data_IF_543476401169
#
_entry.id   IF_543476401169
#
_cell.length_a   1.000
_cell.length_b   1.000
_cell.length_c   1.000
_cell.angle_alpha   90.00
_cell.angle_beta   90.00
_cell.angle_gamma   90.00
#
_symmetry.space_group_name_H-M   'P 1'
#
loop_
_entity.id
_entity.type
_entity.pdbx_description
1 polymer ?
#
# COMPACT_ATOMS: atom_id res chain seq x y z
N UNK A 1 -42.97 -1.22 18.58
CA UNK A 1 -41.86 -2.85 18.84
C UNK A 1 -40.90 -2.39 18.38
N UNK A 2 -39.79 -1.77 18.62
CA UNK A 2 -37.91 -1.20 17.55
C UNK A 2 -37.29 -2.22 19.09
N UNK A 3 -36.53 -3.40 18.16
CA UNK A 3 -35.45 -3.80 18.65
C UNK A 3 -34.02 -3.02 18.54
N UNK A 4 -33.64 -2.07 19.68
CA UNK A 4 -32.51 -1.24 19.38
C UNK A 4 -31.59 -2.47 19.69
N UNK A 5 -30.64 -3.25 19.12
CA UNK A 5 -29.60 -4.00 19.04
C UNK A 5 -28.67 -3.47 19.31
N UNK A 6 -28.03 -2.77 20.47
CA UNK A 6 -26.76 -2.21 20.60
C UNK A 6 -25.89 -3.34 20.65
N UNK A 7 -25.29 -2.84 19.69
CA UNK A 7 -24.15 -4.06 19.65
C UNK A 7 -23.09 -3.61 20.89
N UNK A 8 -23.17 -4.37 21.49
CA UNK A 8 -21.77 -4.52 22.61
C UNK A 8 -20.57 -4.49 22.03
N UNK A 9 -19.90 -3.93 21.80
CA UNK A 9 -18.70 -3.89 21.06
C UNK A 9 -17.59 -5.26 21.62
N UNK A 10 -17.12 -5.90 20.88
CA UNK A 10 -16.69 -7.15 20.44
C UNK A 10 -15.14 -6.30 21.39
N UNK A 11 -15.08 -6.45 22.90
CA UNK A 11 -13.78 -5.73 23.47
C UNK A 11 -12.70 -7.48 23.11
N UNK A 12 -12.20 -7.58 22.02
CA UNK A 12 -11.20 -8.58 21.88
C UNK A 12 -10.07 -8.81 23.40
N UNK A 13 -10.39 -9.43 24.06
CA UNK A 13 -9.39 -9.93 25.37
C UNK A 13 -8.14 -9.14 24.84
N UNK A 14 -7.46 -7.95 26.08
CA UNK A 14 -5.98 -7.86 25.71
C UNK A 14 -5.19 -9.23 25.71
N UNK A 15 -4.82 -10.32 26.80
CA UNK A 15 -4.45 -11.14 26.23
C UNK A 15 -4.68 -12.07 24.78
N UNK A 16 -5.14 -11.50 23.89
CA UNK A 16 -5.23 -12.35 22.44
C UNK A 16 -4.13 -11.49 21.79
N UNK A 17 -3.85 -10.24 22.38
CA UNK A 17 -3.02 -9.45 21.84
C UNK A 17 -1.59 -9.27 22.12
N UNK A 18 -0.98 -10.24 22.67
CA UNK A 18 0.28 -10.77 23.15
C UNK A 18 0.51 -12.10 22.72
N UNK A 19 1.91 -12.20 22.84
CA UNK A 19 2.28 -13.19 21.83
C UNK A 19 1.89 -14.68 21.83
N UNK A 20 1.14 -15.10 22.81
CA UNK A 20 0.97 -16.38 24.15
C UNK A 20 -0.49 -16.25 23.21
N UNK A 21 -1.16 -15.13 23.18
CA UNK A 21 -2.45 -15.29 22.21
C UNK A 21 -2.33 -15.68 20.87
N UNK A 22 -1.47 -14.77 20.80
CA UNK A 22 -1.49 -15.09 19.11
C UNK A 22 -0.62 -15.81 18.47
N UNK A 23 0.52 -17.37 19.40
CA UNK A 23 0.99 -18.14 19.18
C UNK A 23 -0.34 -19.48 19.42
N UNK A 24 -1.16 -18.79 20.06
CA UNK A 24 -2.10 -20.23 20.39
C UNK A 24 -3.29 -19.86 19.53
N UNK A 25 -3.62 -18.86 18.96
CA UNK A 25 -4.47 -18.62 17.70
C UNK A 25 -3.96 -19.18 16.45
N UNK A 26 -2.39 -18.96 16.07
CA UNK A 26 -1.81 -19.60 14.88
C UNK A 26 -1.67 -20.56 14.98
N UNK A 27 -1.64 -21.71 16.20
CA UNK A 27 -1.28 -22.93 16.23
C UNK A 27 -2.63 -23.63 15.70
N UNK A 28 -3.97 -22.83 16.47
CA UNK A 28 -4.94 -23.51 15.73
C UNK A 28 -5.82 -23.21 14.42
N UNK A 29 -5.41 -22.01 13.93
CA UNK A 29 -5.82 -21.60 12.71
C UNK A 29 -5.07 -22.46 11.66
N UNK A 30 -4.09 -23.48 11.85
CA UNK A 30 -2.84 -24.09 11.06
C UNK A 30 -3.65 -24.87 10.87
N UNK A 31 -4.39 -26.03 11.71
CA UNK A 31 -5.12 -27.08 11.65
C UNK A 31 -6.51 -27.12 11.23
N UNK A 32 -7.01 -26.07 10.87
CA UNK A 32 -8.13 -26.16 10.04
C UNK A 32 -7.70 -25.68 8.31
N UNK A 33 -8.55 -26.61 7.91
CA UNK A 33 -8.19 -26.21 6.23
C UNK A 33 -8.72 -24.84 5.90
N UNK A 34 -7.76 -24.38 4.90
CA UNK A 34 -8.11 -23.25 4.24
C UNK A 34 -9.09 -22.51 4.01
N UNK A 35 -10.39 -23.12 3.62
CA UNK A 35 -11.78 -23.20 3.62
C UNK A 35 -12.71 -22.58 4.63
N UNK A 36 -11.94 -23.04 6.03
CA UNK A 36 -12.71 -22.52 7.28
C UNK A 36 -11.77 -21.35 7.88
N UNK A 37 -11.02 -20.51 7.23
CA UNK A 37 -10.55 -19.33 7.10
C UNK A 37 -11.21 -18.36 6.81
N UNK A 38 -11.32 -18.42 5.79
CA UNK A 38 -12.11 -17.56 4.85
C UNK A 38 -13.53 -17.11 5.61
N UNK A 39 -14.31 -17.72 6.03
CA UNK A 39 -15.38 -17.09 6.61
C UNK A 39 -14.55 -16.54 8.06
N UNK A 40 -14.13 -16.66 8.54
CA UNK A 40 -13.52 -16.29 9.81
C UNK A 40 -13.11 -14.36 9.47
N UNK A 41 -12.11 -14.26 8.48
CA UNK A 41 -12.21 -13.31 7.50
C UNK A 41 -13.01 -12.55 7.95
N UNK A 42 -14.76 -12.58 7.38
CA UNK A 42 -15.52 -12.08 7.21
C UNK A 42 -16.31 -11.76 8.51
N UNK A 43 -16.33 -13.21 9.32
CA UNK A 43 -17.47 -12.71 10.89
C UNK A 43 -16.64 -12.22 11.85
N UNK A 44 -14.86 -12.39 11.68
CA UNK A 44 -14.40 -11.88 12.72
C UNK A 44 -13.21 -10.76 12.35
N UNK A 45 -12.38 -10.69 11.57
CA UNK A 45 -11.65 -9.60 11.13
C UNK A 45 -11.88 -8.48 10.37
N UNK A 46 -13.24 -8.37 9.62
CA UNK A 46 -13.73 -7.17 9.51
C UNK A 46 -14.44 -6.35 10.92
N UNK A 47 -15.68 -6.83 11.63
CA UNK A 47 -15.58 -6.32 12.95
C UNK A 47 -14.58 -5.96 13.82
N UNK A 48 -13.71 -6.83 14.18
CA UNK A 48 -13.01 -6.57 14.81
C UNK A 48 -11.72 -4.88 13.95
N UNK A 49 -11.55 -4.86 12.87
CA UNK A 49 -10.94 -3.77 12.16
C UNK A 49 -11.70 -2.50 12.35
N UNK A 50 -13.10 -3.19 12.12
CA UNK A 50 -14.48 -1.60 12.49
C UNK A 50 -14.40 -1.16 14.00
N UNK A 51 -14.11 -2.39 14.81
CA UNK A 51 -14.35 -1.72 16.06
C UNK A 51 -12.73 -0.72 16.80
N UNK A 52 -12.27 -1.31 16.12
CA UNK A 52 -10.86 -0.37 16.50
C UNK A 52 -10.26 0.57 15.80
N UNK A 53 -11.07 0.94 14.54
CA UNK A 53 -11.20 2.67 14.11
C UNK A 53 -10.00 1.82 13.16
N UNK A 54 -9.89 1.04 12.27
CA UNK A 54 -8.28 0.73 11.50
C UNK A 54 -8.05 1.90 11.18
N UNK A 55 -6.41 1.94 11.75
CA UNK A 55 -5.55 2.86 11.43
C UNK A 55 -6.42 4.48 11.08
N UNK A 56 -6.97 4.77 11.59
CA UNK A 56 -7.34 5.68 12.56
C UNK A 56 -7.74 7.13 12.18
N UNK A 57 -8.33 7.19 11.22
CA UNK A 57 -9.27 8.22 10.50
C UNK A 57 -10.77 8.25 10.37
N UNK A 58 -11.41 7.18 10.18
CA UNK A 58 -12.74 6.80 10.21
C UNK A 58 -13.20 7.02 11.61
N UNK A 59 -14.54 7.43 11.62
CA UNK A 59 -15.67 7.53 13.49
C UNK A 59 -16.71 6.61 13.19
N UNK A 60 -16.82 5.22 13.49
CA UNK A 60 -17.43 4.36 13.16
C UNK A 60 -19.08 5.27 14.02
N UNK A 61 -18.99 5.78 15.06
CA UNK A 61 -20.25 6.15 15.44
C UNK A 61 -20.75 7.85 14.55
N UNK A 62 -20.45 8.17 13.62
CA UNK A 62 -20.76 8.91 13.37
C UNK A 62 -21.47 7.96 11.33
N UNK A 63 -22.51 8.88 10.82
CA UNK A 63 -22.69 8.52 9.31
C UNK A 63 -21.43 8.55 8.25
N UNK A 64 -20.65 9.26 8.44
CA UNK A 64 -19.95 9.47 7.49
C UNK A 64 -18.86 8.69 7.62
N UNK A 65 -18.39 8.41 8.87
CA UNK A 65 -17.30 7.72 9.62
C UNK A 65 -17.39 6.52 9.39
N UNK A 66 -19.03 5.75 10.17
CA UNK A 66 -19.03 4.66 10.03
C UNK A 66 -19.21 3.84 8.32
N UNK A 67 -19.35 4.64 7.34
CA UNK A 67 -19.47 3.91 5.84
C UNK A 67 -18.07 4.00 5.37
N UNK A 68 -16.92 4.95 6.02
CA UNK A 68 -15.16 4.71 5.29
C UNK A 68 -14.90 3.59 6.63
N UNK A 69 -15.35 3.88 7.52
CA UNK A 69 -14.59 2.01 8.51
C UNK A 69 -14.82 1.01 7.64
N UNK A 70 -16.34 1.07 6.94
CA UNK A 70 -16.77 -0.39 6.84
C UNK A 70 -15.91 -0.46 5.39
N UNK A 71 -15.83 0.42 4.35
CA UNK A 71 -15.38 0.39 3.50
C UNK A 71 -14.03 0.01 3.72
N UNK A 72 -13.09 0.11 3.89
CA UNK A 72 -11.56 0.34 4.11
C UNK A 72 -11.02 -1.07 4.76
N UNK A 73 -12.36 -1.31 6.32
CA UNK A 73 -11.61 -2.88 6.62
C UNK A 73 -12.44 -3.86 5.56
N UNK A 74 -13.48 -3.63 4.92
CA UNK A 74 -13.96 -4.84 4.30
C UNK A 74 -12.77 -4.53 3.18
N UNK A 75 -12.53 -4.06 2.82
CA UNK A 75 -11.88 -3.97 1.51
C UNK A 75 -10.27 -4.32 1.83
N UNK A 76 -9.52 -4.00 3.19
CA UNK A 76 -8.51 -4.38 3.27
C UNK A 76 -8.02 -6.20 3.60
N UNK A 77 -9.15 -6.29 4.65
CA UNK A 77 -9.23 -7.86 4.93
C UNK A 77 -9.72 -8.51 4.15
N UNK A 78 -10.42 -7.82 2.57
CA UNK A 78 -10.59 -9.13 1.57
C UNK A 78 -9.14 -9.06 0.80
N UNK A 79 -8.88 -7.98 0.65
CA UNK A 79 -7.30 -8.26 -0.15
C UNK A 79 -6.34 -8.95 0.25
N UNK A 80 -6.04 -8.88 1.54
CA UNK A 80 -4.68 -9.49 2.49
C UNK A 80 -5.04 -10.56 2.54
N UNK A 81 -6.41 -11.09 2.88
CA UNK A 81 -6.80 -12.67 3.53
C UNK A 81 -6.22 -13.59 3.02
N UNK A 82 -6.03 -13.74 1.65
CA UNK A 82 -5.09 -14.77 0.78
C UNK A 82 -3.78 -14.92 1.06
N UNK A 83 -2.97 -13.76 1.26
CA UNK A 83 -1.56 -13.61 1.41
C UNK A 83 -1.85 -13.85 2.89
N UNK A 84 -2.22 -14.03 3.57
CA UNK A 84 -2.17 -13.90 4.96
C UNK A 84 -2.33 -15.42 5.39
N UNK A 85 -3.43 -15.91 4.61
CA UNK A 85 -3.95 -17.64 5.38
C UNK A 85 -3.01 -18.38 4.08
N UNK A 86 -1.99 -17.75 3.19
CA UNK A 86 -0.74 -18.82 3.02
C UNK A 86 0.14 -18.47 3.96
N UNK A 87 0.39 -17.57 4.64
CA UNK A 87 1.80 -16.76 5.64
C UNK A 87 1.17 -18.05 6.72
N UNK A 88 -0.22 -17.91 7.37
CA UNK A 88 -0.60 -18.78 8.85
C UNK A 88 -0.48 -20.20 8.15
N UNK A 89 -0.56 -20.33 7.33
CA UNK A 89 -0.78 -21.82 7.13
C UNK A 89 0.24 -22.62 6.32
N UNK A 90 1.42 -22.10 5.94
CA UNK A 90 3.10 -22.20 5.50
C UNK A 90 3.33 -22.96 7.14
N UNK A 91 3.57 -24.45 6.55
CA UNK A 91 4.25 -25.22 7.42
C UNK A 91 5.98 -24.66 7.44
N UNK A 92 6.79 -23.64 6.60
CA UNK A 92 8.10 -23.54 6.49
C UNK A 92 8.17 -22.25 7.72
N UNK A 93 7.15 -21.72 8.09
CA UNK A 93 7.30 -20.64 9.36
C UNK A 93 6.60 -21.36 11.00
N UNK A 94 7.46 -21.22 11.86
CA UNK A 94 6.89 -21.43 12.95
C UNK A 94 5.70 -20.20 13.90
N UNK A 95 5.00 -20.82 14.82
CA UNK A 95 3.91 -19.84 15.32
C UNK A 95 4.81 -18.55 15.73
N UNK A 96 5.82 -18.73 16.58
CA UNK A 96 6.53 -17.35 17.10
C UNK A 96 7.44 -16.03 15.72
N UNK A 97 7.72 -17.15 14.35
CA UNK A 97 8.35 -16.11 13.45
C UNK A 97 6.71 -15.89 12.86
N UNK A 98 5.78 -16.35 12.76
CA UNK A 98 4.29 -15.30 11.93
C UNK A 98 4.06 -14.28 13.26
N UNK A 99 3.95 -14.71 14.50
CA UNK A 99 3.03 -13.44 15.76
C UNK A 99 4.56 -12.49 15.41
N UNK A 100 5.67 -12.85 15.07
CA UNK A 100 6.67 -11.88 15.31
C UNK A 100 6.85 -10.86 13.68
N UNK A 101 6.31 -10.91 12.71
CA UNK A 101 5.94 -10.46 11.80
C UNK A 101 4.97 -9.28 11.91
N UNK A 102 3.70 -9.38 12.88
CA UNK A 102 3.19 -8.73 12.90
C UNK A 102 3.41 -7.63 14.67
N UNK A 103 4.77 -8.12 14.73
CA UNK A 103 5.35 -7.30 16.11
C UNK A 103 4.29 -7.81 17.37
N UNK A 104 4.03 -8.89 17.69
CA UNK A 104 3.18 -9.37 18.87
C UNK A 104 4.13 -10.28 19.82
N UNK A 105 5.32 -10.73 19.12
CA UNK A 105 6.25 -11.57 19.87
C UNK A 105 7.41 -10.96 19.29
N UNK A 106 8.48 -10.92 20.53
CA UNK A 106 9.74 -10.54 20.24
C UNK A 106 10.45 -12.16 19.35
N UNK A 107 10.97 -11.98 18.66
CA UNK A 107 11.76 -12.97 17.89
C UNK A 107 12.64 -13.88 18.48
N UNK A 108 12.16 -14.95 18.78
CA UNK A 108 13.11 -15.90 19.83
C UNK A 108 13.94 -16.16 18.66
N UNK A 109 15.53 -16.19 19.50
CA UNK A 109 16.84 -16.71 18.71
C UNK A 109 16.08 -18.25 18.19
N UNK A 110 16.04 -18.10 16.92
CA UNK A 110 16.17 -19.36 16.02
C UNK A 110 17.47 -20.24 16.19
N UNK A 111 17.66 -20.93 16.64
CA UNK A 111 18.39 -22.23 15.92
C UNK A 111 19.08 -21.69 14.56
N UNK A 112 20.24 -21.22 13.97
CA UNK A 112 19.96 -20.75 12.82
C UNK A 112 19.45 -21.24 11.81
N UNK A 113 18.17 -20.34 10.98
CA UNK A 113 17.56 -21.39 10.20
C UNK A 113 18.16 -21.56 9.35
N UNK A 114 18.30 -23.29 8.86
CA UNK A 114 18.24 -23.53 7.54
C UNK A 114 17.91 -22.21 6.36
N UNK A 115 18.72 -21.03 6.49
CA UNK A 115 18.41 -20.27 5.16
C UNK A 115 19.25 -21.35 4.23
N UNK A 116 18.36 -21.44 3.05
CA UNK A 116 19.45 -21.82 1.78
C UNK A 116 20.28 -20.91 1.53
N UNK A 117 21.73 -21.53 1.75
CA UNK A 117 23.08 -20.12 2.00
C UNK A 117 23.09 -18.86 2.03
N UNK A 118 22.95 -17.94 2.53
CA UNK A 118 23.00 -16.61 2.52
C UNK A 118 23.70 -16.09 1.16
N UNK A 119 23.06 -16.04 0.43
CA UNK A 119 23.43 -15.40 -0.98
C UNK A 119 24.37 -14.55 -1.03
N UNK A 120 25.55 -14.80 -0.82
CA UNK A 120 26.88 -13.41 -0.67
C UNK A 120 26.99 -13.81 -1.77
N UNK A 121 27.08 -12.19 -2.45
CA UNK A 121 26.96 -11.93 -3.48
C UNK A 121 29.09 -12.18 -3.10
N UNK A 122 29.71 -12.93 -3.76
CA UNK A 122 31.27 -13.44 -4.03
C UNK A 122 31.71 -11.97 -4.92
N UNK A 123 32.59 -10.92 -4.37
CA UNK A 123 32.54 -9.83 -5.34
C UNK A 123 33.91 -10.08 -4.84
N UNK A 124 34.42 -11.49 -4.60
CA UNK A 124 36.35 -11.41 -4.65
C UNK A 124 36.75 -11.55 -6.21
N UNK A 125 36.14 -12.40 -6.99
CA UNK A 125 36.47 -13.12 -8.16
C UNK A 125 35.70 -11.74 -9.31
N UNK A 126 37.29 -11.06 -9.81
CA UNK A 126 36.74 -9.52 -11.03
C UNK A 126 37.57 -10.50 -12.15
N UNK A 127 37.35 -11.76 -12.39
CA UNK A 127 38.47 -12.43 -13.20
C UNK A 127 36.68 -12.59 -14.72
N UNK A 128 37.02 -11.19 -15.62
CA UNK A 128 36.37 -10.99 -17.03
C UNK A 128 35.45 -9.64 -17.13
N UNK A 129 35.82 -8.64 -15.63
CA UNK A 129 35.16 -7.79 -15.55
C UNK A 129 35.62 -6.74 -16.50
N UNK A 130 35.28 -5.83 -16.91
CA UNK A 130 35.68 -5.03 -17.54
C UNK A 130 36.46 -3.76 -17.08
N UNK A 131 37.66 -3.33 -17.81
CA UNK A 131 37.82 -2.38 -16.92
C UNK A 131 37.36 -1.50 -18.22
N UNK A 132 36.83 -0.38 -17.24
CA UNK A 132 35.95 1.08 -17.99
C UNK A 132 37.21 1.89 -17.97
N UNK A 133 37.38 3.07 -18.89
CA UNK A 133 38.22 4.11 -18.54
C UNK A 133 37.73 4.74 -17.68
N UNK A 134 38.39 5.93 -16.93
CA UNK A 134 37.86 6.79 -16.17
C UNK A 134 37.35 7.54 -17.25
N UNK A 135 35.91 8.20 -16.67
CA UNK A 135 35.44 9.22 -17.52
C UNK A 135 36.14 10.61 -17.54
N UNK A 136 36.68 10.46 -18.71
CA UNK A 136 37.38 12.22 -18.66
C UNK A 136 37.11 13.23 -17.50
N UNK A 137 37.59 13.47 -16.17
CA UNK A 137 37.96 14.19 -15.72
C UNK A 137 38.33 15.67 -16.83
N UNK A 138 37.63 16.68 -17.26
CA UNK A 138 37.12 18.01 -17.19
C UNK A 138 38.27 17.93 -18.47
N UNK A 139 37.75 17.67 -20.12
CA UNK A 139 38.13 17.81 -21.48
C UNK A 139 37.29 18.50 -22.47
N UNK A 140 35.97 18.18 -22.09
CA UNK A 140 35.14 17.87 -23.37
C UNK A 140 33.84 16.88 -22.92
N UNK A 141 33.56 16.93 -21.30
CA UNK A 141 32.64 16.35 -21.16
C UNK A 141 31.16 16.10 -21.82
N UNK A 142 30.73 15.24 -22.52
CA UNK A 142 29.00 14.87 -22.86
C UNK A 142 28.56 15.09 -21.25
N UNK A 143 27.42 16.53 -21.42
CA UNK A 143 26.77 16.21 -20.40
C UNK A 143 25.50 15.50 -20.53
N UNK A 144 25.01 14.99 -19.77
CA UNK A 144 23.91 14.25 -20.22
C UNK A 144 22.41 14.92 -19.31
N UNK A 145 21.43 14.63 -19.63
CA UNK A 145 20.28 15.11 -18.54
C UNK A 145 19.17 14.33 -18.71
N UNK A 146 18.53 13.94 -17.05
CA UNK A 146 17.96 12.59 -17.43
C UNK A 146 16.68 13.25 -16.39
N UNK A 147 15.55 12.94 -16.51
CA UNK A 147 14.35 13.19 -15.42
C UNK A 147 13.85 12.35 -14.69
N UNK A 148 14.21 12.19 -13.32
CA UNK A 148 13.87 11.38 -12.53
C UNK A 148 12.42 11.27 -11.60
N UNK A 149 11.47 10.30 -12.29
CA UNK A 149 10.15 10.31 -11.76
C UNK A 149 10.08 9.02 -10.79
N UNK A 150 9.37 9.59 -9.80
CA UNK A 150 9.31 8.40 -8.15
C UNK A 150 7.58 8.66 -7.83
N UNK A 151 7.41 7.87 -6.92
CA UNK A 151 6.10 8.07 -6.32
C UNK A 151 5.29 9.15 -6.77
N UNK A 152 4.57 8.99 -7.97
CA UNK A 152 3.35 9.53 -8.41
C UNK A 152 2.27 9.37 -7.95
N UNK A 153 2.35 8.31 -7.46
CA UNK A 153 0.22 8.05 -6.66
C UNK A 153 -0.91 8.66 -7.77
N UNK A 154 -0.83 8.00 -8.78
CA UNK A 154 -1.62 8.41 -9.46
C UNK A 154 -3.37 7.99 -9.16
N UNK A 155 -3.61 9.02 -8.50
CA UNK A 155 -4.93 9.23 -8.22
C UNK A 155 -6.04 8.67 -9.32
N UNK A 156 -6.48 7.67 -10.30
CA UNK A 156 -7.22 7.81 -11.38
C UNK A 156 -8.49 8.45 -11.21
N UNK A 157 -9.41 8.21 -10.03
CA UNK A 157 -10.10 8.70 -9.82
C UNK A 157 -10.56 10.06 -8.99
N UNK A 158 -9.52 10.48 -9.31
CA UNK A 158 -9.46 11.96 -8.54
C UNK A 158 -10.91 12.57 -9.07
N UNK A 159 -11.33 12.99 -8.00
CA UNK A 159 -12.62 14.20 -8.18
C UNK A 159 -12.35 15.63 -7.49
N UNK A 160 -12.40 16.38 -8.69
CA UNK A 160 -12.27 17.69 -8.11
C UNK A 160 -13.64 18.49 -7.30
N UNK A 161 -13.48 19.11 -6.24
CA UNK A 161 -14.35 19.24 -5.37
C UNK A 161 -15.33 18.57 -4.06
N UNK A 162 -14.31 17.06 -4.52
CA UNK A 162 -14.93 16.33 -3.53
C UNK A 162 -14.13 16.42 -2.13
N UNK A 163 -14.60 15.85 -1.48
CA UNK A 163 -14.13 16.00 0.08
C UNK A 163 -12.86 15.63 0.70
N UNK A 164 -11.93 15.99 1.13
CA UNK A 164 -10.56 15.97 1.62
C UNK A 164 -10.68 15.43 3.04
N UNK A 165 -11.56 15.23 3.71
CA UNK A 165 -11.43 14.60 4.97
C UNK A 165 -12.76 14.14 5.16
N UNK A 166 -12.82 12.61 4.66
CA UNK A 166 -13.42 11.62 3.99
C UNK A 166 -13.32 10.22 5.39
N UNK A 167 -12.59 10.46 6.13
CA UNK A 167 -12.23 9.19 7.49
C UNK A 167 -11.28 7.92 6.65
N UNK A 168 -10.88 8.21 5.26
CA UNK A 168 -10.32 7.37 4.80
C UNK A 168 -8.99 7.63 5.05
N UNK A 169 -8.31 7.00 4.92
CA UNK A 169 -6.35 7.53 4.58
C UNK A 169 -5.98 8.26 3.55
N UNK A 170 -7.03 7.77 2.68
CA UNK A 170 -6.85 9.00 0.75
C UNK A 170 -8.35 9.16 0.99
N UNK A 171 -8.64 10.49 -0.13
CA UNK A 171 -10.04 10.88 -0.22
C UNK A 171 -9.89 11.44 -1.30
N UNK A 172 -10.60 12.49 -1.63
CA UNK A 172 -11.03 12.68 -3.17
C UNK A 172 -11.20 12.12 -4.40
N UNK A 173 -12.22 11.40 -3.78
CA UNK A 173 -12.82 10.53 -4.89
C UNK A 173 -14.62 10.88 -5.00
N UNK A 174 -15.51 10.01 -5.75
CA UNK A 174 -16.56 10.28 -6.05
C UNK A 174 -17.38 9.74 -4.84
N UNK A 175 -16.90 8.88 -4.28
CA UNK A 175 -17.54 8.13 -2.88
C UNK A 175 -17.07 8.84 -1.62
N UNK A 176 -15.89 9.74 -1.47
CA UNK A 176 -15.70 11.10 -0.53
C UNK A 176 -17.18 11.71 -0.10
N UNK A 177 -18.00 12.25 -0.92
CA UNK A 177 -18.88 13.07 -0.87
C UNK A 177 -18.55 14.42 -1.86
N UNK A 178 -19.16 15.20 -1.78
CA UNK A 178 -19.31 16.55 -1.90
C UNK A 178 -17.92 17.54 -1.23
N UNK A 179 -17.13 18.51 -0.98
CA UNK A 179 -16.47 18.89 -0.03
C UNK A 179 -16.94 19.67 0.76
N UNK A 180 -17.39 20.33 1.79
CA UNK A 180 -17.66 21.31 2.48
C UNK A 180 -16.67 22.25 2.58
N UNK A 181 -17.07 23.89 2.56
CA UNK A 181 -16.25 24.64 2.97
C UNK A 181 -14.83 24.64 3.28
N UNK A 182 -13.48 24.95 2.22
CA UNK A 182 -12.58 24.88 2.82
C UNK A 182 -11.82 22.88 2.86
N UNK A 183 -12.45 22.49 2.21
CA UNK A 183 -12.43 21.08 2.38
C UNK A 183 -12.49 20.64 0.85
N UNK A 184 -12.76 21.00 -0.09
CA UNK A 184 -12.59 20.95 -1.51
C UNK A 184 -11.81 20.56 -2.18
N UNK A 185 -11.55 19.38 -2.98
CA UNK A 185 -10.50 18.97 -3.66
C UNK A 185 -10.06 19.25 -4.48
N UNK A 186 -8.51 20.36 -4.94
CA UNK A 186 -8.26 21.28 -5.58
C UNK A 186 -8.30 20.65 -7.48
N UNK A 187 -7.94 21.32 -8.04
CA UNK A 187 -7.76 20.69 -9.65
C UNK A 187 -5.99 19.75 -9.64
N UNK A 188 -5.53 20.08 -9.07
CA UNK A 188 -4.21 19.74 -8.93
C UNK A 188 -4.15 18.75 -8.34
N UNK A 189 -4.61 18.64 -7.02
CA UNK A 189 -4.50 18.16 -5.74
C UNK A 189 -4.70 18.43 -4.55
N UNK A 190 -4.59 17.79 -3.91
CA UNK A 190 -4.54 18.41 -1.97
C UNK A 190 -3.46 17.55 -0.87
N UNK A 191 -3.45 18.52 -0.23
CA UNK A 191 -2.42 17.50 0.70
C UNK A 191 -2.78 16.19 1.71
N UNK A 192 -4.42 16.22 1.59
CA UNK A 192 -4.58 14.41 1.93
C UNK A 192 -5.28 13.80 0.81
N UNK A 193 -4.55 13.91 -0.33
CA UNK A 193 -5.02 13.08 -1.64
C UNK A 193 -3.75 12.55 -1.93
N UNK A 194 -3.58 11.86 -2.86
CA UNK A 194 -2.83 11.35 -4.20
C UNK A 194 -2.95 12.36 -5.42
N UNK A 195 -2.32 11.92 -6.40
CA UNK A 195 -1.98 13.13 -7.54
C UNK A 195 -2.79 13.09 -8.58
N UNK A 196 -3.55 14.04 -8.86
CA UNK A 196 -4.70 13.80 -9.96
C UNK A 196 -4.26 13.33 -10.77
N UNK A 197 -4.94 13.10 -12.28
CA UNK A 197 -4.50 12.91 -13.66
C UNK A 197 -4.11 14.31 -14.02
N UNK A 198 -4.43 15.42 -13.98
CA UNK A 198 -4.52 16.74 -14.08
C UNK A 198 -2.83 17.28 -13.77
N UNK A 199 -2.67 17.11 -12.62
CA UNK A 199 -0.82 17.22 -12.32
C UNK A 199 0.26 16.51 -12.89
N UNK A 200 -0.10 15.18 -13.61
CA UNK A 200 0.68 14.36 -14.46
C UNK A 200 1.00 15.25 -15.75
N UNK A 201 -0.21 15.58 -16.25
CA UNK A 201 -0.31 16.32 -17.62
C UNK A 201 0.18 17.39 -18.06
N UNK A 202 0.15 18.11 -16.31
CA UNK A 202 0.64 19.50 -16.13
C UNK A 202 2.35 19.67 -15.89
N UNK A 203 3.20 18.33 -15.28
CA UNK A 203 4.08 18.14 -14.58
C UNK A 203 4.71 17.58 -15.73
N UNK A 204 4.20 17.04 -16.91
CA UNK A 204 4.38 16.25 -18.13
C UNK A 204 4.92 18.02 -19.04
N UNK A 205 3.74 18.29 -19.03
CA UNK A 205 3.71 19.68 -19.90
C UNK A 205 4.82 20.64 -19.08
N UNK A 206 5.33 20.45 -18.22
CA UNK A 206 6.50 21.85 -17.94
C UNK A 206 7.73 20.72 -18.44
N UNK A 207 7.99 19.81 -18.07
CA UNK A 207 8.87 18.66 -18.49
C UNK A 207 9.49 19.24 -20.25
N UNK A 208 8.33 18.81 -20.96
CA UNK A 208 8.79 19.39 -22.41
C UNK A 208 9.18 20.57 -22.52
N UNK A 209 8.59 21.59 -21.62
CA UNK A 209 9.28 23.11 -21.77
C UNK A 209 10.17 23.57 -21.32
N UNK A 210 11.47 22.64 -20.77
CA UNK A 210 12.63 22.55 -20.46
C UNK A 210 13.50 23.22 -21.17
N UNK A 211 14.72 23.89 -21.21
CA UNK A 211 15.24 24.65 -21.93
C UNK A 211 16.22 23.41 -22.74
N UNK A 212 16.52 22.38 -21.76
CA UNK A 212 17.18 21.33 -22.06
C UNK A 212 16.43 19.92 -22.49
N UNK A 213 16.44 19.58 -23.50
CA UNK A 213 16.04 17.70 -23.75
C UNK A 213 16.79 16.81 -22.75
N UNK A 214 16.61 16.35 -22.10
CA UNK A 214 16.54 15.02 -21.52
C UNK A 214 16.83 13.95 -22.12
N UNK A 215 17.93 12.93 -22.04
CA UNK A 215 18.32 12.20 -22.40
C UNK A 215 17.42 10.86 -22.38
N UNK A 216 17.27 10.88 -21.23
CA UNK A 216 15.98 9.54 -20.92
C UNK A 216 15.41 9.99 -19.50
N UNK A 217 14.43 8.85 -19.30
CA UNK A 217 13.85 9.54 -17.89
C UNK A 217 14.10 8.12 -16.97
N UNK A 218 14.24 7.95 -16.07
CA UNK A 218 14.06 6.90 -14.85
C UNK A 218 12.92 7.34 -14.15
N UNK A 219 11.65 6.40 -14.30
CA UNK A 219 10.78 5.98 -13.34
C UNK A 219 10.86 4.56 -12.36
N UNK A 220 11.25 4.83 -11.07
CA UNK A 220 11.00 3.94 -9.83
C UNK A 220 10.11 3.50 -9.64
N UNK A 221 8.75 3.96 -9.65
CA UNK A 221 7.47 3.03 -9.33
C UNK A 221 6.44 3.94 -8.67
N UNK A 222 6.20 3.64 -7.92
CA UNK A 222 5.00 3.41 -6.51
C UNK A 222 3.72 5.04 -8.03
N UNK A 223 3.37 3.76 -8.59
CA UNK A 223 2.30 4.82 -9.49
C UNK A 223 0.82 4.78 -8.91
N UNK A 224 0.38 3.40 -8.77
CA UNK A 224 -1.00 3.89 -8.10
C UNK A 224 -1.25 4.33 -6.69
N UNK A 225 -2.36 4.80 -6.72
CA UNK A 225 -2.61 5.59 -5.28
C UNK A 225 -2.40 4.48 -4.21
N UNK A 226 -2.87 5.00 -3.17
CA UNK A 226 -2.45 4.33 -1.15
C UNK A 226 -4.00 3.99 -1.21
N UNK A 227 -4.69 4.12 -1.73
CA UNK A 227 -6.68 3.33 -2.14
C UNK A 227 -6.56 2.09 -2.12
N UNK A 228 -5.34 1.16 -1.37
CA UNK A 228 -4.55 -0.31 -1.44
C UNK A 228 -6.31 -0.96 -1.17
N UNK A 229 -7.10 -0.78 -0.41
CA UNK A 229 -8.29 -1.44 0.12
C UNK A 229 -9.28 -1.49 -0.62
N UNK A 230 -9.47 -0.64 -1.89
CA UNK A 230 -9.87 -0.49 -3.46
C UNK A 230 -9.27 -1.32 -4.47
N UNK A 231 -8.06 -1.59 -4.46
CA UNK A 231 -7.00 -1.80 -5.49
C UNK A 231 -8.00 -3.49 -6.15
N UNK A 232 -7.25 -3.47 -7.57
CA UNK A 232 -7.47 -4.75 -8.17
C UNK A 232 -6.01 -4.74 -9.05
N UNK A 233 -5.41 -6.45 -9.63
CA UNK A 233 -4.74 -6.30 -10.39
C UNK A 233 -4.65 -5.53 -11.36
N UNK A 234 -6.26 -5.68 -12.05
CA UNK A 234 -6.65 -5.09 -13.55
C UNK A 234 -6.48 -3.78 -13.31
N UNK A 235 -6.40 -2.58 -11.79
CA UNK A 235 -6.73 -1.63 -11.64
C UNK A 235 -5.23 -0.87 -11.76
N UNK A 236 -4.26 -2.51 -10.89
CA UNK A 236 -3.15 -1.20 -10.69
C UNK A 236 -2.36 -1.26 -12.11
N UNK A 237 -2.38 -2.36 -13.00
CA UNK A 237 -1.87 -2.43 -14.08
C UNK A 237 -2.17 -0.94 -14.95
N UNK A 238 -3.69 -0.59 -14.70
CA UNK A 238 -3.95 0.49 -15.87
C UNK A 238 -3.24 2.37 -14.97
N UNK A 239 -3.04 2.23 -13.55
CA UNK A 239 -2.40 3.27 -13.08
C UNK A 239 -0.90 3.24 -13.71
N UNK A 240 -0.19 2.14 -13.94
CA UNK A 240 1.04 1.75 -14.16
C UNK A 240 0.83 2.00 -15.76
N UNK A 241 0.36 1.72 -16.41
CA UNK A 241 -0.04 1.47 -17.64
C UNK A 241 -0.61 3.34 -18.17
N UNK A 242 -1.15 3.98 -17.61
CA UNK A 242 -1.50 5.38 -17.46
C UNK A 242 -0.18 6.60 -17.58
N UNK A 243 0.73 5.99 -16.26
CA UNK A 243 1.51 6.87 -16.08
C UNK A 243 2.52 6.50 -17.06
N UNK A 244 3.12 4.77 -17.46
CA UNK A 244 4.19 5.06 -18.70
C UNK A 244 3.78 5.64 -20.01
N UNK A 245 2.54 5.67 -20.23
CA UNK A 245 1.93 5.75 -21.68
C UNK A 245 2.22 7.34 -21.98
N UNK A 246 1.34 8.28 -20.88
CA UNK A 246 1.99 9.48 -20.47
C UNK A 246 3.11 9.95 -20.52
N UNK A 247 4.18 9.34 -20.01
CA UNK A 247 5.93 9.37 -19.79
C UNK A 247 6.03 9.21 -21.84
N UNK A 248 5.21 8.54 -22.30
CA UNK A 248 5.72 8.11 -23.60
C UNK A 248 5.24 8.87 -24.56
N UNK A 249 4.22 9.48 -24.41
CA UNK A 249 3.29 10.72 -25.04
C UNK A 249 4.86 12.10 -24.74
N UNK A 250 5.77 11.90 -24.35
CA UNK A 250 6.78 12.90 -24.59
C UNK A 250 7.90 12.42 -25.61
N UNK A 251 7.58 11.55 -26.15
CA UNK A 251 8.30 11.16 -27.30
C UNK A 251 9.81 11.82 -27.49
N UNK A 252 10.73 11.35 -26.38
CA UNK A 252 12.38 10.82 -26.03
C UNK A 252 11.85 9.59 -27.88
#
# INVERSE_FOLDING_TARGET
GAAHMYYSGAVVPKKMLDCKGCEAAVNLAQKLPVHKLEPFIITVAIPVCIAINGTGQCDPTTVEGAWACKDLCQGMMLSEAPVLIDLFTNEGYTANEKCTAFGLCKPKPSPIPYVPRAVSSDLSNLKGEPSWENWPENGGKPSGYFVHFTDFHLQRDYQIGAETQCGQPICCRSESGKGRPGYQAGAFGDHRCDASPLLLRSMVSAIKNLSVNPDFVINTGDDPAHDVWSQTPELNLKSVKQVADTLLEFGF
#
